data_IF_927590559487
#
_entry.id   IF_927590559487
#
_cell.length_a   1.000
_cell.length_b   1.000
_cell.length_c   1.000
_cell.angle_alpha   90.00
_cell.angle_beta   90.00
_cell.angle_gamma   90.00
#
_symmetry.space_group_name_H-M   'P 1'
#
loop_
_entity.id
_entity.type
_entity.pdbx_description
1 polymer ?
#
# COMPACT_ATOMS: atom_id res chain seq x y z
N UNK A 1 44.93 12.14 -38.73
CA UNK A 1 44.90 11.75 -37.30
C UNK A 1 42.62 11.79 -37.12
N UNK A 2 42.30 10.75 -36.96
CA UNK A 2 41.22 11.09 -36.89
C UNK A 2 40.61 11.25 -35.61
N UNK A 3 39.94 11.81 -34.77
CA UNK A 3 39.38 12.37 -33.31
C UNK A 3 38.48 11.86 -32.92
N UNK A 4 38.54 10.24 -32.55
CA UNK A 4 36.94 9.93 -31.69
C UNK A 4 36.54 10.80 -30.38
N UNK A 5 35.42 10.96 -30.82
CA UNK A 5 34.76 11.51 -29.77
C UNK A 5 33.61 10.95 -29.02
N UNK A 6 34.13 10.15 -27.81
CA UNK A 6 33.57 9.51 -26.89
C UNK A 6 32.25 10.37 -26.10
N UNK A 7 31.33 10.40 -26.82
CA UNK A 7 29.64 11.17 -26.03
C UNK A 7 29.66 10.53 -25.01
N UNK A 8 29.80 10.79 -23.47
CA UNK A 8 29.23 10.03 -22.21
C UNK A 8 27.85 10.91 -22.57
N UNK A 9 26.96 9.73 -22.48
CA UNK A 9 25.85 9.90 -22.01
C UNK A 9 25.30 10.38 -20.66
N UNK A 10 25.49 10.79 -20.12
CA UNK A 10 25.24 11.76 -18.62
C UNK A 10 23.74 11.54 -18.11
N UNK A 11 23.51 10.42 -17.49
CA UNK A 11 21.79 9.81 -17.66
C UNK A 11 21.35 11.15 -16.78
N UNK A 12 20.82 12.14 -16.84
CA UNK A 12 20.19 12.67 -15.48
C UNK A 12 18.51 12.08 -15.47
N UNK A 13 19.17 11.56 -13.62
CA UNK A 13 17.41 11.04 -13.14
C UNK A 13 16.78 11.85 -12.78
N UNK A 14 16.18 12.02 -13.13
CA UNK A 14 14.63 13.30 -12.74
C UNK A 14 14.17 11.83 -12.14
N UNK A 15 14.82 12.38 -10.44
CA UNK A 15 13.90 11.27 -9.57
C UNK A 15 12.19 11.54 -9.86
N UNK A 16 11.69 10.80 -9.49
CA UNK A 16 10.39 9.88 -9.40
C UNK A 16 9.94 10.72 -8.29
N UNK A 17 8.91 11.56 -8.28
CA UNK A 17 8.24 12.21 -6.62
C UNK A 17 7.47 10.67 -6.16
N UNK A 18 7.56 10.46 -4.57
CA UNK A 18 6.92 9.49 -4.38
C UNK A 18 5.50 10.11 -4.90
N UNK A 19 4.37 9.33 -5.26
CA UNK A 19 2.89 9.18 -5.49
C UNK A 19 2.19 8.06 -4.81
N UNK A 20 0.93 8.38 -5.02
CA UNK A 20 -0.15 7.25 -4.65
C UNK A 20 -0.15 6.14 -5.61
N UNK A 21 0.39 4.98 -5.42
CA UNK A 21 0.62 4.03 -6.31
C UNK A 21 -1.21 3.31 -6.75
N UNK A 22 -1.19 2.58 -5.41
CA UNK A 22 -2.92 2.36 -4.96
C UNK A 22 -3.27 2.82 -3.56
N UNK A 23 -5.13 3.19 -3.70
CA UNK A 23 -5.93 3.17 -2.57
C UNK A 23 -7.13 2.86 -3.08
N UNK A 24 -7.40 1.93 -1.66
CA UNK A 24 -8.57 1.42 -1.72
C UNK A 24 -9.83 2.36 -1.75
N UNK A 25 -9.85 3.33 -1.71
CA UNK A 25 -10.33 4.70 -1.35
C UNK A 25 -11.05 5.08 0.28
N UNK A 26 -11.73 6.30 0.13
CA UNK A 26 -12.25 6.71 1.60
C UNK A 26 -13.11 5.44 2.02
N UNK A 27 -13.39 6.25 3.41
CA UNK A 27 -13.84 5.43 4.31
C UNK A 27 -15.60 5.69 3.62
N UNK A 28 -16.61 4.60 3.38
CA UNK A 28 -17.89 4.67 2.95
C UNK A 28 -18.76 4.70 4.01
N UNK A 29 -18.38 4.68 5.38
CA UNK A 29 -19.30 5.34 6.39
C UNK A 29 -19.99 3.72 7.00
N UNK A 30 -19.22 3.22 6.32
CA UNK A 30 -20.50 1.81 6.22
C UNK A 30 -19.82 0.73 8.11
N UNK A 31 -18.68 0.09 7.84
CA UNK A 31 -17.64 -0.21 8.81
C UNK A 31 -16.34 -0.14 9.13
N UNK A 32 -15.69 -1.35 9.78
CA UNK A 32 -14.14 -1.33 10.21
C UNK A 32 -14.23 -2.44 10.39
N UNK A 33 -12.82 -3.44 10.21
CA UNK A 33 -12.05 -4.69 10.88
C UNK A 33 -11.36 -4.65 11.96
N UNK A 34 -11.47 -5.37 12.40
CA UNK A 34 -9.89 -4.90 13.85
C UNK A 34 -8.41 -5.75 12.90
N UNK A 35 -7.98 -4.87 12.62
CA UNK A 35 -6.18 -5.14 12.68
C UNK A 35 -5.47 -4.63 12.87
N UNK A 36 -4.79 -5.25 14.49
CA UNK A 36 -3.91 -5.16 15.44
C UNK A 36 -3.41 -6.35 15.81
N UNK A 37 -2.09 -5.81 15.63
CA UNK A 37 -1.10 -7.12 16.28
C UNK A 37 -0.31 -6.68 17.83
N UNK A 38 0.21 -7.69 18.32
CA UNK A 38 0.46 -7.36 19.67
C UNK A 38 -0.39 -7.07 20.77
N UNK A 39 -1.85 -6.44 20.63
CA UNK A 39 -2.55 -6.20 21.62
C UNK A 39 -2.78 -7.10 22.82
N UNK A 40 -2.73 -6.63 24.06
CA UNK A 40 -2.85 -7.48 25.20
C UNK A 40 -4.31 -6.77 25.95
N UNK A 41 -5.25 -7.46 25.71
CA UNK A 41 -5.98 -7.68 26.91
C UNK A 41 -6.19 -8.41 27.99
N UNK A 42 -6.71 -8.43 28.93
CA UNK A 42 -6.46 -9.19 30.64
C UNK A 42 -6.56 -10.60 30.28
N UNK A 43 -6.68 -11.19 29.47
CA UNK A 43 -7.13 -12.70 29.24
C UNK A 43 -6.41 -13.15 27.98
N UNK A 44 -6.36 -12.12 26.36
CA UNK A 44 -6.12 -12.83 25.43
C UNK A 44 -5.06 -11.93 24.60
N UNK A 45 -4.40 -12.31 23.80
CA UNK A 45 -3.60 -11.60 23.02
C UNK A 45 -4.35 -11.28 21.47
N UNK A 46 -3.96 -10.19 21.03
CA UNK A 46 -5.04 -9.86 20.09
C UNK A 46 -4.14 -10.04 18.85
N UNK A 47 -3.98 -10.70 17.32
CA UNK A 47 -3.54 -10.68 16.40
C UNK A 47 -4.01 -10.17 15.12
N UNK A 48 -4.64 -9.25 14.41
CA UNK A 48 -5.24 -9.56 13.59
C UNK A 48 -5.05 -8.59 12.54
N UNK A 49 -4.42 -9.50 11.04
CA UNK A 49 -4.44 -8.40 10.01
C UNK A 49 -5.13 -8.48 8.58
N UNK A 50 -5.92 -7.37 8.45
CA UNK A 50 -6.67 -7.73 7.18
C UNK A 50 -6.11 -7.08 6.10
N UNK A 51 -6.39 -7.75 4.89
CA UNK A 51 -5.81 -7.76 3.72
C UNK A 51 -6.97 -7.33 2.42
N UNK A 52 -6.42 -6.24 1.90
CA UNK A 52 -7.15 -5.81 0.29
C UNK A 52 -5.92 -6.49 -0.65
N UNK A 53 -6.72 -6.30 -1.93
CA UNK A 53 -6.35 -7.20 -3.16
C UNK A 53 -5.62 -5.50 -3.79
N UNK A 54 -4.40 -4.92 -5.05
CA UNK A 54 -4.55 -4.92 -5.76
C UNK A 54 -3.42 -4.99 -6.90
N UNK A 55 -3.46 -4.23 -7.94
CA UNK A 55 -2.99 -4.76 -9.55
C UNK A 55 -1.87 -3.44 -9.45
N UNK A 56 -0.50 -3.91 -9.75
CA UNK A 56 0.70 -3.48 -10.33
C UNK A 56 1.20 -3.74 -11.56
N UNK A 57 0.42 -2.50 -12.66
CA UNK A 57 0.87 -3.12 -14.42
C UNK A 57 1.72 -2.98 -14.70
N UNK A 58 3.14 -2.08 -14.34
CA UNK A 58 4.07 -1.55 -14.60
C UNK A 58 5.44 -2.05 -13.65
N UNK A 59 6.29 -2.27 -13.55
CA UNK A 59 7.71 -2.30 -12.42
C UNK A 59 7.32 -1.14 -11.43
N UNK A 60 7.40 -1.58 -10.51
CA UNK A 60 6.78 -0.37 -9.90
C UNK A 60 7.69 -0.44 -8.18
N UNK A 61 8.43 0.62 -7.77
CA UNK A 61 9.17 0.49 -7.16
C UNK A 61 8.31 1.21 -5.86
N UNK A 62 8.46 0.89 -4.21
CA UNK A 62 7.09 0.96 -3.35
C UNK A 62 8.08 1.68 -2.53
N UNK A 63 7.92 2.54 -1.57
CA UNK A 63 8.65 3.35 -0.68
C UNK A 63 7.93 4.13 0.58
N UNK A 64 6.31 3.62 0.31
CA UNK A 64 5.80 3.86 1.69
C UNK A 64 4.12 2.79 1.61
N UNK A 65 3.78 2.75 2.61
CA UNK A 65 2.63 2.10 3.30
C UNK A 65 1.58 3.15 3.95
N UNK A 66 0.68 3.21 4.05
CA UNK A 66 -0.87 3.56 4.88
C UNK A 66 -1.93 3.00 5.13
N UNK A 67 -2.86 3.33 5.80
CA UNK A 67 -4.44 3.54 6.36
C UNK A 67 -4.66 4.11 7.24
N UNK A 68 -6.23 4.03 6.90
CA UNK A 68 -7.17 4.86 8.31
C UNK A 68 -7.47 3.50 9.19
N UNK A 69 -7.47 4.36 10.04
CA UNK A 69 -7.86 3.68 11.05
C UNK A 69 -8.94 4.30 12.07
N UNK A 70 -9.52 3.65 12.40
CA UNK A 70 -10.40 3.58 14.08
C UNK A 70 -9.59 3.41 14.92
N UNK A 71 -9.97 4.06 15.83
CA UNK A 71 -9.47 3.64 17.55
C UNK A 71 -10.18 3.81 18.81
N UNK A 72 -10.49 2.50 19.73
CA UNK A 72 -11.36 2.33 20.65
C UNK A 72 -10.27 2.13 21.75
N UNK A 73 -10.87 3.14 22.96
CA UNK A 73 -9.59 2.81 24.16
C UNK A 73 -8.68 3.89 24.37
N UNK A 74 -7.25 3.90 25.22
CA UNK A 74 -6.91 4.31 25.42
C UNK A 74 -5.89 5.43 24.61
N UNK A 75 -5.95 6.72 25.08
CA UNK A 75 -5.79 8.12 24.21
C UNK A 75 -4.29 8.29 23.62
N UNK A 76 -3.65 7.05 24.38
CA UNK A 76 -2.24 6.96 23.59
C UNK A 76 -2.16 6.18 22.13
N UNK A 77 -2.29 6.82 21.02
CA UNK A 77 -1.75 6.16 19.64
C UNK A 77 -0.54 5.74 19.69
N UNK A 78 -0.75 4.39 19.09
CA UNK A 78 0.63 4.01 18.72
C UNK A 78 1.42 4.42 17.19
N UNK A 79 2.37 4.49 17.15
CA UNK A 79 3.28 5.00 15.93
C UNK A 79 3.78 3.62 15.29
N UNK A 80 3.42 2.43 15.62
CA UNK A 80 3.84 1.41 14.98
C UNK A 80 2.96 0.34 14.23
N UNK A 81 3.39 0.84 12.53
CA UNK A 81 2.47 -0.12 11.77
C UNK A 81 3.05 -1.52 11.09
N UNK A 82 2.68 -2.57 11.28
CA UNK A 82 2.64 -3.63 10.85
C UNK A 82 2.20 -3.65 8.92
N UNK A 83 2.99 -4.10 8.46
CA UNK A 83 2.92 -4.07 7.13
C UNK A 83 3.13 -5.43 6.16
N UNK A 84 2.21 -6.20 5.33
CA UNK A 84 3.06 -7.23 4.26
C UNK A 84 1.94 -7.02 3.23
N UNK A 85 2.97 -7.76 2.08
CA UNK A 85 2.47 -7.61 0.94
C UNK A 85 2.60 -9.53 0.25
N UNK A 86 1.31 -9.67 0.07
CA UNK A 86 1.33 -11.02 -0.62
C UNK A 86 0.74 -11.68 -2.09
N UNK A 87 1.14 -12.44 -2.04
CA UNK A 87 0.53 -13.10 -3.29
C UNK A 87 -0.28 -14.13 -3.46
N UNK A 88 -1.68 -14.44 -3.82
CA UNK A 88 -2.25 -15.71 -4.44
C UNK A 88 -2.34 -16.13 -2.90
N UNK A 89 -3.47 -14.87 -2.19
CA UNK A 89 -4.27 -15.21 -1.01
C UNK A 89 -5.45 -16.16 -1.54
N UNK A 90 -5.98 -17.00 -1.06
CA UNK A 90 -6.98 -17.44 -1.15
C UNK A 90 -7.93 -17.84 0.11
N UNK A 91 -9.06 -18.18 -0.12
CA UNK A 91 -9.74 -18.73 1.73
C UNK A 91 -8.83 -19.57 2.04
N UNK A 92 -8.13 -19.71 3.14
CA UNK A 92 -7.39 -20.55 3.99
C UNK A 92 -6.66 -21.16 4.12
N UNK A 93 -5.62 -20.27 2.52
CA UNK A 93 -4.50 -20.02 2.15
C UNK A 93 -3.75 -18.77 2.34
N UNK A 94 -2.86 -18.09 2.85
CA UNK A 94 -2.09 -17.04 2.77
C UNK A 94 -1.07 -17.17 1.53
N UNK A 95 -1.28 -17.95 0.59
CA UNK A 95 -0.09 -17.91 -0.30
C UNK A 95 1.70 -17.38 0.14
N UNK A 96 1.75 -16.42 -0.68
CA UNK A 96 3.10 -16.04 -0.46
C UNK A 96 3.30 -14.92 0.02
N UNK A 97 4.24 -14.54 0.98
CA UNK A 97 4.90 -13.44 1.45
C UNK A 97 5.72 -13.21 0.44
N UNK A 98 5.59 -11.70 -0.48
CA UNK A 98 6.92 -11.13 -1.45
C UNK A 98 7.28 -10.15 -0.80
N UNK A 99 7.24 -9.61 0.34
CA UNK A 99 7.39 -8.56 1.24
C UNK A 99 6.50 -8.17 2.68
N UNK A 100 7.64 -7.82 3.38
CA UNK A 100 6.89 -7.63 4.68
C UNK A 100 8.12 -6.37 5.85
N UNK A 101 7.33 -5.79 6.66
CA UNK A 101 8.05 -5.05 7.34
C UNK A 101 7.13 -4.38 8.89
N UNK A 102 7.86 -3.79 10.01
CA UNK A 102 7.27 -3.12 11.01
C UNK A 102 7.89 -2.11 10.95
N UNK A 103 7.12 -0.95 11.25
CA UNK A 103 7.60 0.67 11.50
C UNK A 103 7.70 1.09 12.35
N UNK A 104 8.14 2.13 13.38
CA UNK A 104 7.82 2.47 14.47
C UNK A 104 7.81 4.10 15.12
N UNK A 105 7.66 4.25 13.33
CA UNK A 105 7.69 6.13 13.13
C UNK A 105 6.39 6.29 12.76
N UNK A 106 5.26 5.68 12.26
CA UNK A 106 4.45 6.06 11.38
C UNK A 106 3.85 7.16 12.26
N UNK A 107 3.57 8.27 10.70
CA UNK A 107 2.91 9.75 11.03
C UNK A 107 1.58 9.34 11.62
N UNK A 108 0.97 9.93 12.28
CA UNK A 108 -0.44 9.83 12.63
C UNK A 108 -1.07 10.76 13.03
N UNK A 109 -2.16 10.94 11.90
CA UNK A 109 -2.79 12.24 12.18
C UNK A 109 -4.37 11.73 11.73
N UNK A 110 -5.27 13.01 12.56
CA UNK A 110 -6.79 12.38 12.52
C UNK A 110 -7.37 13.04 11.12
N UNK A 111 -8.36 11.86 10.90
CA UNK A 111 -8.73 11.98 9.27
C UNK A 111 -9.76 12.93 9.62
N UNK A 112 -10.17 13.21 10.11
CA UNK A 112 -11.77 13.91 10.29
C UNK A 112 -13.01 12.63 10.47
N UNK A 113 -12.61 11.49 10.52
CA UNK A 113 -14.01 10.38 10.48
C UNK A 113 -13.97 10.48 11.74
N UNK A 114 -15.64 9.95 12.34
CA UNK A 114 -15.60 9.67 13.35
C UNK A 114 -16.65 7.81 13.34
N UNK A 115 -16.46 7.04 13.90
CA UNK A 115 -17.30 5.43 13.68
C UNK A 115 -18.58 5.68 15.23
N UNK A 116 -19.59 5.17 15.25
CA UNK A 116 -20.26 4.57 15.99
C UNK A 116 -20.15 6.15 17.08
N UNK A 117 -20.31 6.96 16.68
CA UNK A 117 -20.17 8.59 17.00
C UNK A 117 -19.20 8.99 18.03
N UNK A 118 -18.19 8.38 18.38
CA UNK A 118 -17.33 8.45 19.42
C UNK A 118 -16.26 8.02 19.29
N UNK A 119 -15.46 7.30 18.51
CA UNK A 119 -14.65 6.31 17.53
C UNK A 119 -13.46 7.50 16.66
N UNK A 120 -12.46 7.67 16.76
CA UNK A 120 -11.91 8.60 15.97
C UNK A 120 -11.04 8.25 15.47
N UNK A 121 -11.26 8.74 13.85
CA UNK A 121 -10.56 7.76 12.48
C UNK A 121 -9.15 8.80 12.60
N UNK A 122 -7.72 8.22 12.30
CA UNK A 122 -6.52 8.24 12.21
C UNK A 122 -6.32 8.23 10.80
N UNK A 123 -5.04 8.61 9.83
CA UNK A 123 -4.33 8.06 8.78
C UNK A 123 -3.17 7.77 9.89
N UNK A 124 -2.60 6.61 9.33
CA UNK A 124 -1.63 6.19 9.31
C UNK A 124 -0.69 5.85 8.37
N UNK A 125 0.46 6.95 8.28
CA UNK A 125 1.73 7.22 6.71
C UNK A 125 2.96 6.80 7.42
N UNK A 126 3.50 5.64 6.71
CA UNK A 126 4.62 5.62 6.73
C UNK A 126 5.70 5.32 5.82
N UNK A 127 7.07 5.96 5.42
CA UNK A 127 8.17 5.45 4.49
C UNK A 127 8.22 4.15 5.05
N UNK A 128 8.70 3.25 4.04
CA UNK A 128 9.28 1.99 4.10
C UNK A 128 10.40 1.64 3.14
N UNK A 129 11.48 0.74 3.58
CA UNK A 129 12.85 0.44 2.76
C UNK A 129 12.21 0.13 1.43
N UNK A 130 12.88 1.04 0.11
CA UNK A 130 12.06 1.13 -0.87
C UNK A 130 12.65 -0.62 -1.22
N UNK A 131 11.65 -1.22 -1.68
CA UNK A 131 11.41 -2.32 -3.14
C UNK A 131 10.91 -2.34 -4.25
N UNK A 132 10.75 -3.27 -5.02
CA UNK A 132 9.95 -3.61 -6.48
C UNK A 132 9.20 -4.68 -6.58
N UNK A 133 8.11 -4.17 -6.94
CA UNK A 133 7.33 -5.02 -7.33
C UNK A 133 7.14 -5.42 -9.10
N UNK A 134 7.34 -6.45 -9.39
CA UNK A 134 6.82 -6.99 -10.91
C UNK A 134 5.19 -6.50 -11.02
N UNK A 135 4.58 -6.35 -12.22
CA UNK A 135 3.42 -6.91 -12.80
C UNK A 135 2.73 -7.94 -12.04
N UNK A 136 1.71 -7.90 -11.57
CA UNK A 136 0.95 -8.63 -10.87
C UNK A 136 -0.46 -8.00 -9.77
N UNK A 137 -0.88 -9.19 -9.71
CA UNK A 137 -1.77 -8.73 -8.38
C UNK A 137 -1.41 -9.33 -7.09
N UNK A 138 -1.52 -8.13 -5.75
CA UNK A 138 -0.44 -8.86 -4.53
C UNK A 138 -2.04 -8.20 -3.73
N UNK A 139 -1.49 -8.70 -2.67
CA UNK A 139 -2.64 -8.43 -1.45
C UNK A 139 -1.55 -7.66 -0.36
N UNK A 140 -2.12 -6.01 0.20
CA UNK A 140 -1.33 -5.37 1.30
C UNK A 140 -2.58 -6.09 2.75
N UNK A 141 -1.86 -6.43 3.06
CA UNK A 141 -2.09 -6.83 4.77
C UNK A 141 -1.47 -5.53 6.00
N UNK A 142 -2.18 -5.21 6.72
CA UNK A 142 -2.00 -3.89 7.43
C UNK A 142 -2.64 -4.23 8.98
N UNK A 143 -1.91 -3.86 9.98
CA UNK A 143 -2.06 -3.95 11.11
C UNK A 143 -1.69 -2.69 12.27
N UNK A 144 -2.33 -2.40 13.29
CA UNK A 144 -1.42 -1.46 13.98
C UNK A 144 -0.70 -2.02 15.48
N UNK A 145 0.76 -1.95 15.61
CA UNK A 145 1.48 -2.83 16.83
C UNK A 145 1.32 -1.95 18.05
N UNK A 146 0.34 -2.54 18.80
CA UNK A 146 0.18 -1.81 20.04
C UNK A 146 -0.12 -2.44 21.36
N UNK A 147 -0.34 -2.17 22.39
CA UNK A 147 -0.51 -3.37 23.44
C UNK A 147 -1.91 -3.13 24.15
N UNK A 148 -2.68 -1.64 24.25
CA UNK A 148 -3.57 -1.73 24.82
C UNK A 148 -4.68 -0.89 24.67
N UNK A 149 -4.63 -0.66 23.55
CA UNK A 149 -6.54 0.01 22.63
C UNK A 149 -6.36 -1.22 21.35
N UNK A 150 -7.50 -0.56 20.47
CA UNK A 150 -8.53 -1.66 19.63
C UNK A 150 -7.93 -0.64 18.19
N UNK A 151 -7.48 -1.29 17.18
CA UNK A 151 -7.17 -0.48 16.36
C UNK A 151 -8.21 -1.23 15.04
N UNK A 152 -9.08 -0.55 14.15
CA UNK A 152 -10.01 -1.38 12.66
C UNK A 152 -9.71 -0.27 12.16
N UNK A 153 -9.08 -0.95 10.88
CA UNK A 153 -9.12 -0.35 9.57
C UNK A 153 -10.52 0.00 8.72
N UNK A 154 -10.70 0.66 8.32
CA UNK A 154 -11.92 1.45 8.02
C UNK A 154 -12.70 0.53 6.48
N UNK A 155 -13.65 0.27 6.24
CA UNK A 155 -13.99 -0.21 4.88
C UNK A 155 -14.11 1.20 3.93
N UNK A 156 -14.11 0.54 2.52
CA UNK A 156 -14.27 1.46 1.35
C UNK A 156 -15.05 0.78 0.36
N UNK A 157 -15.94 1.68 -0.17
CA UNK A 157 -16.84 1.58 -1.45
C UNK A 157 -15.95 2.15 -2.67
N UNK A 158 -15.04 2.35 -2.37
CA UNK A 158 -13.77 2.69 -3.45
C UNK A 158 -13.47 3.94 -4.15
N UNK A 159 -14.64 5.01 -3.36
CA UNK A 159 -14.49 6.34 -3.51
C UNK A 159 -13.34 7.20 -3.23
N UNK A 160 -12.48 7.61 -4.55
CA UNK A 160 -11.69 8.50 -4.54
C UNK A 160 -10.48 7.19 -4.73
N UNK A 161 -10.68 6.17 -4.59
CA UNK A 161 -9.56 5.10 -4.71
C UNK A 161 -8.50 5.49 -5.85
N UNK A 162 -7.63 4.92 -5.82
CA UNK A 162 -6.38 4.96 -6.91
C UNK A 162 -6.12 3.80 -7.48
N UNK A 163 -5.85 2.91 -8.81
CA UNK A 163 -5.25 1.93 -9.41
C UNK A 163 -6.85 1.21 -9.18
N UNK A 164 -6.46 -0.38 -8.76
CA UNK A 164 -6.95 -1.40 -9.22
C UNK A 164 -6.48 -2.74 -8.51
N UNK A 165 -7.59 -3.52 -8.21
CA UNK A 165 -9.54 -3.63 -8.52
C UNK A 165 -9.81 -2.50 -6.83
N UNK A 166 -10.94 -2.19 -7.21
CA UNK A 166 -11.25 -1.27 -6.08
C UNK A 166 -13.04 -1.64 -5.98
N UNK A 167 -13.43 -1.68 -4.93
CA UNK A 167 -14.96 -2.05 -3.85
C UNK A 167 -15.53 -3.38 -5.07
N UNK A 168 -14.33 -4.70 -5.00
CA UNK A 168 -14.58 -6.09 -5.68
C UNK A 168 -14.56 -6.79 -4.77
N UNK A 169 -14.63 -6.72 -3.33
CA UNK A 169 -14.71 -7.32 -2.22
C UNK A 169 -13.62 -8.38 -1.72
N UNK A 170 -12.69 -8.78 -2.40
CA UNK A 170 -11.76 -9.51 -2.76
C UNK A 170 -10.37 -9.44 -1.79
N UNK A 171 -11.36 -9.53 -0.43
CA UNK A 171 -10.32 -8.93 0.44
C UNK A 171 -10.37 -10.52 1.82
N UNK A 172 -9.40 -10.59 2.87
CA UNK A 172 -9.26 -11.49 3.58
C UNK A 172 -8.94 -10.88 5.14
N UNK A 173 -9.01 -12.00 6.07
CA UNK A 173 -8.68 -11.45 7.16
C UNK A 173 -7.62 -12.76 8.05
N UNK A 174 -6.62 -12.60 8.74
CA UNK A 174 -6.89 -13.37 9.84
C UNK A 174 -7.14 -12.77 11.50
N UNK A 175 -7.38 -13.91 11.90
CA UNK A 175 -7.71 -13.09 13.83
C UNK A 175 -7.64 -14.73 14.43
N UNK A 176 -6.07 -14.63 15.69
CA UNK A 176 -5.74 -16.10 16.80
C UNK A 176 -7.36 -15.99 17.11
N UNK A 177 -7.77 -14.71 17.91
CA UNK A 177 -8.78 -15.14 19.03
C UNK A 177 -10.08 -15.88 18.79
N UNK A 178 -10.82 -15.15 17.00
CA UNK A 178 -11.65 -15.42 16.09
C UNK A 178 -11.35 -16.51 15.00
N UNK A 179 -10.34 -17.20 15.34
CA UNK A 179 -9.67 -18.60 14.76
C UNK A 179 -10.06 -18.59 13.11
N UNK A 180 -9.65 -16.71 12.77
CA UNK A 180 -10.31 -16.70 11.00
C UNK A 180 -8.61 -17.32 10.53
N UNK A 181 -8.17 -17.55 10.08
CA UNK A 181 -7.06 -18.02 9.34
C UNK A 181 -7.56 -17.57 7.44
N UNK A 182 -6.84 -16.54 7.23
CA UNK A 182 -7.03 -16.16 5.53
C UNK A 182 -8.44 -16.14 5.81
N UNK A 183 -9.11 -16.14 6.40
CA UNK A 183 -10.82 -16.34 5.47
C UNK A 183 -11.19 -14.82 4.85
N UNK A 184 -11.96 -15.21 3.75
CA UNK A 184 -12.67 -13.96 3.09
C UNK A 184 -13.69 -13.43 3.88
N UNK A 185 -13.32 -12.15 4.18
CA UNK A 185 -14.10 -11.28 4.77
C UNK A 185 -15.72 -11.02 4.38
N UNK A 186 -16.03 -11.02 3.28
CA UNK A 186 -17.14 -11.49 2.90
C UNK A 186 -18.14 -12.80 3.04
N UNK A 187 -17.54 -13.63 3.36
CA UNK A 187 -18.27 -14.66 4.27
C UNK A 187 -18.70 -14.17 5.56
N UNK A 188 -17.39 -13.98 5.78
CA UNK A 188 -17.45 -13.89 7.55
C UNK A 188 -18.26 -12.94 8.29
N UNK A 189 -18.57 -11.86 7.10
CA UNK A 189 -19.25 -10.66 7.51
C UNK A 189 -20.60 -10.05 6.64
N UNK A 190 -20.54 -11.29 5.40
CA UNK A 190 -21.76 -10.84 4.89
C UNK A 190 -21.90 -9.55 4.33
N UNK A 191 -20.38 -9.06 3.52
CA UNK A 191 -20.49 -8.25 2.66
C UNK A 191 -19.03 -8.31 1.31
N UNK A 192 -19.75 -6.96 0.09
CA UNK A 192 -18.41 -7.20 -0.40
C UNK A 192 -17.56 -6.10 0.82
N UNK A 193 -16.65 -6.24 1.08
CA UNK A 193 -15.50 -5.02 1.71
C UNK A 193 -14.46 -4.86 1.03
N UNK A 194 -14.32 -3.71 0.62
CA UNK A 194 -12.49 -3.77 0.52
C UNK A 194 -12.23 -2.57 1.59
N UNK A 195 -10.45 -2.13 1.58
CA UNK A 195 -10.65 -1.32 3.14
C UNK A 195 -9.73 -0.42 2.60
N UNK A 196 -9.67 0.90 3.54
CA UNK A 196 -9.29 2.50 3.35
C UNK A 196 -7.51 2.12 3.47
N UNK A 197 -7.03 1.21 2.28
CA UNK A 197 -5.61 1.55 2.27
C UNK A 197 -4.77 1.61 1.18
N UNK A 198 -3.76 1.66 1.31
CA UNK A 198 -2.81 2.07 -0.02
C UNK A 198 -1.24 2.11 0.35
N UNK A 199 -0.82 1.83 -1.02
CA UNK A 199 0.82 2.38 -1.51
C UNK A 199 1.28 3.32 -1.94
N UNK A 200 2.36 3.83 -1.51
CA UNK A 200 3.05 5.02 -2.05
C UNK A 200 4.54 4.70 -2.93
N UNK A 201 4.82 5.27 -3.84
CA UNK A 201 5.91 4.59 -4.69
C UNK A 201 5.46 5.30 -6.29
N UNK A 202 6.84 4.68 -6.93
CA UNK A 202 7.06 5.60 -8.85
C UNK A 202 6.84 4.09 -9.76
N UNK A 203 6.74 4.44 -10.51
CA UNK A 203 6.88 3.18 -11.84
C UNK A 203 8.70 3.49 -11.98
N UNK A 204 9.10 2.25 -11.83
CA UNK A 204 10.64 2.48 -12.81
C UNK A 204 10.50 2.55 -14.35
N UNK A 205 11.51 3.58 -14.80
CA UNK A 205 10.83 3.45 -16.29
C UNK A 205 11.75 2.74 -17.18
N UNK A 206 11.30 1.99 -17.88
CA UNK A 206 11.63 1.12 -18.76
C UNK A 206 12.86 1.55 -19.47
N UNK A 207 13.91 0.93 -19.38
CA UNK A 207 15.10 1.08 -20.29
C UNK A 207 15.08 1.21 -22.11
N UNK A 208 14.03 1.01 -22.41
CA UNK A 208 14.10 1.54 -23.88
C UNK A 208 13.18 2.43 -24.08
N UNK A 209 13.01 3.18 -22.81
CA UNK A 209 11.82 4.61 -22.70
C UNK A 209 13.23 5.10 -23.20
N UNK A 210 14.31 5.56 -22.33
CA UNK A 210 15.26 6.09 -22.05
C UNK A 210 16.03 6.25 -23.54
N UNK A 211 16.24 4.63 -24.23
CA UNK A 211 16.69 4.54 -25.09
C UNK A 211 15.99 5.36 -26.60
N UNK A 212 14.59 4.90 -26.52
CA UNK A 212 14.22 5.75 -27.40
C UNK A 212 14.07 7.28 -27.46
N UNK A 213 14.27 8.30 -25.99
CA UNK A 213 14.08 9.48 -26.11
C UNK A 213 15.91 10.11 -26.64
N UNK A 214 16.70 9.25 -26.41
CA UNK A 214 18.30 9.27 -26.60
C UNK A 214 18.18 9.31 -28.05
N UNK A 215 17.43 8.73 -28.95
CA UNK A 215 17.46 7.93 -30.05
C UNK A 215 16.97 9.64 -30.83
N UNK A 216 15.30 9.87 -30.39
CA UNK A 216 15.18 10.78 -30.43
C UNK A 216 16.10 12.24 -30.84
N UNK A 217 16.61 12.63 -29.26
CA UNK A 217 17.41 13.57 -29.25
C UNK A 217 18.35 13.65 -30.27
N UNK A 218 19.23 12.09 -30.64
CA UNK A 218 20.17 12.27 -31.42
C UNK A 218 19.47 12.85 -33.07
N UNK A 219 19.03 12.45 -33.34
CA UNK A 219 17.65 12.56 -34.53
C UNK A 219 17.62 14.18 -35.01
N UNK A 220 16.80 14.82 -33.92
CA UNK A 220 17.21 16.21 -33.58
C UNK A 220 18.36 17.21 -34.04
N UNK A 221 18.75 16.40 -33.32
CA UNK A 221 20.46 16.72 -33.07
C UNK A 221 21.30 16.45 -34.72
N UNK A 222 21.18 15.63 -35.34
CA UNK A 222 21.94 15.53 -37.14
C UNK A 222 20.76 16.05 -38.16
N UNK A 223 19.39 16.76 -37.66
CA UNK A 223 18.74 17.20 -38.82
C UNK A 223 19.46 18.63 -38.58
N UNK A 224 19.76 19.58 -37.33
CA UNK A 224 20.10 20.60 -37.53
C UNK A 224 21.63 20.82 -37.93
N UNK A 225 22.34 20.08 -38.21
CA UNK A 225 23.87 20.53 -38.58
C UNK A 225 24.08 20.58 -40.32
N UNK A 226 22.57 19.80 -40.87
CA UNK A 226 22.19 19.59 -42.59
C UNK A 226 22.23 21.23 -42.76
N UNK A 227 21.93 22.09 -42.43
CA UNK A 227 21.61 23.89 -42.66
C UNK A 227 22.74 24.80 -42.40
N UNK A 228 24.04 24.27 -43.48
CA UNK A 228 24.87 25.22 -43.61
C UNK A 228 26.19 24.89 -44.79
#
# INVERSE_FOLDING_TARGET
MKKLAIIACLGLSIGAQAQTVFYGGDWDGASALVAEINSIFPESYYNSVVYDDFTVTTETRIDGVFGNFFTIGNPTLSHTLYWEIRKGITPHDGGTVVHDGTVSNATVTSNGDIIDGSNPGYLYDSDVDSFVLEPGTYFLGLAVDHPTSWYFVATTSGDNGIGSPLANGNSFWTSAENGAFFNSVGTDFDGRYDFSMGLRGSPVPEPASFAALGLGILSLGRRRKKKH
#
